data_IF_415665021772
#
_entry.id   IF_415665021772
#
_cell.length_a   1.000
_cell.length_b   1.000
_cell.length_c   1.000
_cell.angle_alpha   90.00
_cell.angle_beta   90.00
_cell.angle_gamma   90.00
#
_symmetry.space_group_name_H-M   'P 1'
#
loop_
_entity.id
_entity.type
_entity.pdbx_description
1 polymer ?
#
# COMPACT_ATOMS: atom_id res chain seq x y z
N UNK A 1 36.35 37.42 9.86
CA UNK A 1 36.42 38.37 8.42
C UNK A 1 34.97 37.79 8.00
N UNK A 2 34.50 38.89 7.12
CA UNK A 2 33.64 38.85 6.79
C UNK A 2 32.75 37.70 5.99
N UNK A 3 31.59 36.79 6.10
CA UNK A 3 31.25 36.18 5.50
C UNK A 3 30.76 36.42 4.42
N UNK A 4 30.55 37.04 3.84
CA UNK A 4 30.19 37.63 2.76
C UNK A 4 30.35 38.93 2.20
N UNK A 5 30.67 39.39 0.74
CA UNK A 5 31.22 40.64 0.36
C UNK A 5 30.71 40.78 -1.24
N UNK A 6 30.90 41.82 -1.57
CA UNK A 6 30.55 41.99 -3.16
C UNK A 6 31.89 42.94 -4.23
N UNK A 7 32.42 42.51 -5.19
CA UNK A 7 32.90 43.07 -5.71
C UNK A 7 33.28 42.88 -7.25
N UNK A 8 34.01 43.44 -8.14
CA UNK A 8 33.37 43.52 -9.60
C UNK A 8 33.93 42.07 -10.02
N UNK A 9 33.01 41.43 -11.17
CA UNK A 9 33.30 40.73 -11.46
C UNK A 9 35.00 40.34 -12.08
N UNK A 10 35.53 39.44 -11.79
CA UNK A 10 37.07 39.39 -12.61
C UNK A 10 37.10 38.81 -14.32
N UNK A 11 35.48 38.13 -14.51
CA UNK A 11 35.78 37.69 -15.66
C UNK A 11 35.14 38.71 -16.66
N UNK A 12 34.04 39.89 -16.34
CA UNK A 12 33.04 40.46 -16.74
C UNK A 12 33.33 41.69 -15.91
N UNK A 13 33.96 43.12 -16.39
CA UNK A 13 34.17 44.31 -15.46
C UNK A 13 32.94 45.14 -15.26
N UNK A 14 32.26 44.83 -16.01
CA UNK A 14 30.45 45.46 -16.39
C UNK A 14 29.63 44.64 -15.47
N UNK A 15 30.15 43.53 -14.62
CA UNK A 15 29.33 42.74 -13.84
C UNK A 15 29.79 43.11 -12.39
N UNK A 16 28.72 42.64 -11.13
CA UNK A 16 29.14 42.88 -10.05
C UNK A 16 28.79 41.56 -8.91
N UNK A 17 30.13 40.99 -8.50
CA UNK A 17 29.76 39.67 -7.87
C UNK A 17 29.66 39.73 -6.64
N UNK A 18 28.40 38.57 -5.92
CA UNK A 18 28.41 38.79 -4.64
C UNK A 18 28.94 37.34 -4.22
N UNK A 19 30.21 37.22 -3.04
CA UNK A 19 30.44 36.18 -2.91
C UNK A 19 29.90 35.77 -1.36
N UNK A 20 30.09 34.78 -0.80
CA UNK A 20 29.71 34.33 0.64
C UNK A 20 30.56 32.70 0.76
N UNK A 21 30.47 31.99 2.29
CA UNK A 21 30.88 30.89 2.11
C UNK A 21 30.00 30.25 2.80
N UNK A 22 29.45 29.44 2.21
CA UNK A 22 28.51 28.31 2.94
C UNK A 22 28.90 27.99 4.17
N UNK A 23 28.03 26.95 4.86
CA UNK A 23 27.94 26.06 6.32
C UNK A 23 28.96 25.59 6.41
N UNK A 24 29.48 24.35 4.94
CA UNK A 24 30.67 23.81 4.85
C UNK A 24 31.98 24.54 4.98
N UNK A 25 31.93 26.07 4.51
CA UNK A 25 33.55 27.31 4.94
C UNK A 25 33.65 27.16 3.11
N UNK A 26 32.56 26.29 2.61
CA UNK A 26 32.64 26.70 0.91
C UNK A 26 32.80 27.98 0.37
N UNK A 27 33.55 28.45 -0.59
CA UNK A 27 33.59 29.70 -1.56
C UNK A 27 32.39 29.69 -1.98
N UNK A 28 30.99 30.29 -1.99
CA UNK A 28 30.19 30.71 -3.35
C UNK A 28 30.15 31.79 -3.57
N UNK A 29 29.71 31.76 -5.19
CA UNK A 29 29.70 33.35 -5.87
C UNK A 29 28.73 33.63 -6.80
N UNK A 30 27.96 34.50 -7.08
CA UNK A 30 26.62 34.73 -8.52
C UNK A 30 27.26 35.82 -8.72
N UNK A 31 27.01 36.51 -9.79
CA UNK A 31 27.37 37.59 -10.48
C UNK A 31 25.96 37.87 -10.85
N UNK A 32 26.00 39.79 -11.09
CA UNK A 32 24.62 40.29 -11.18
C UNK A 32 25.30 41.77 -12.16
N UNK A 33 23.97 41.99 -13.00
CA UNK A 33 24.57 43.38 -14.10
C UNK A 33 24.59 44.74 -13.35
N UNK A 34 24.18 44.64 -12.01
CA UNK A 34 24.11 45.88 -10.81
C UNK A 34 24.65 45.34 -9.39
N UNK A 35 25.41 46.41 -8.83
CA UNK A 35 25.66 46.12 -7.41
C UNK A 35 25.15 46.77 -6.77
N UNK A 36 23.77 46.86 -6.96
CA UNK A 36 23.09 46.93 -5.77
C UNK A 36 22.13 45.68 -5.75
N UNK A 37 21.86 44.70 -7.45
CA UNK A 37 21.46 43.38 -6.78
C UNK A 37 22.52 42.45 -6.61
N UNK A 38 23.94 42.47 -6.57
CA UNK A 38 24.62 41.87 -6.12
C UNK A 38 24.39 42.24 -4.58
N UNK A 39 24.60 43.32 -4.08
CA UNK A 39 24.34 43.55 -2.71
C UNK A 39 22.97 43.21 -1.74
N UNK A 40 22.12 43.17 -2.53
CA UNK A 40 21.05 42.53 -2.13
C UNK A 40 20.95 40.91 -1.85
N UNK A 41 21.47 40.59 -2.99
CA UNK A 41 21.59 38.83 -3.12
C UNK A 41 22.57 38.41 -1.76
N UNK A 42 23.52 39.46 -1.57
CA UNK A 42 24.71 39.07 -0.44
C UNK A 42 23.43 39.14 1.26
N UNK A 43 23.39 40.62 1.14
CA UNK A 43 22.19 40.43 2.90
C UNK A 43 21.37 39.23 2.53
N UNK A 44 20.74 38.79 1.93
CA UNK A 44 19.94 37.97 1.47
C UNK A 44 20.61 36.29 2.11
N UNK A 45 21.77 36.27 1.36
CA UNK A 45 22.44 34.75 1.82
C UNK A 45 23.45 35.24 3.71
N UNK A 46 23.64 36.02 3.78
CA UNK A 46 24.18 36.39 5.17
C UNK A 46 23.07 36.53 6.28
N UNK A 47 21.52 36.62 5.62
CA UNK A 47 20.62 36.46 6.86
C UNK A 47 20.54 34.86 6.87
N UNK A 48 20.24 34.33 5.26
CA UNK A 48 20.40 33.10 5.39
C UNK A 48 20.89 31.94 6.50
N UNK A 49 22.05 32.47 6.18
CA UNK A 49 22.97 31.85 7.11
C UNK A 49 23.07 32.04 8.71
N UNK A 50 22.89 33.32 8.90
CA UNK A 50 22.53 33.93 10.32
C UNK A 50 21.64 33.31 11.12
N UNK A 51 20.30 32.61 9.93
CA UNK A 51 18.85 32.43 10.42
C UNK A 51 18.75 30.44 10.25
N UNK A 52 20.02 29.95 10.21
CA UNK A 52 20.75 28.60 9.41
C UNK A 52 19.90 28.29 8.82
N UNK A 53 19.31 29.02 7.71
CA UNK A 53 17.98 28.68 7.01
C UNK A 53 18.77 28.51 5.28
N UNK A 54 20.40 28.31 5.35
CA UNK A 54 20.74 28.69 3.91
C UNK A 54 20.49 27.52 3.34
N UNK A 55 20.61 27.97 1.88
CA UNK A 55 20.40 26.85 0.53
C UNK A 55 20.61 27.08 -0.32
N UNK A 56 21.47 26.09 -0.97
CA UNK A 56 22.49 26.03 -2.27
C UNK A 56 21.62 26.00 -3.07
N UNK A 57 21.82 27.40 -3.73
CA UNK A 57 20.98 27.85 -5.07
C UNK A 57 21.25 26.49 -6.24
N UNK A 58 21.90 25.62 -6.28
CA UNK A 58 22.59 24.86 -6.89
C UNK A 58 21.29 23.48 -6.91
N UNK A 59 21.31 22.70 -5.62
CA UNK A 59 20.65 21.85 -5.08
C UNK A 59 19.10 22.23 -6.14
N UNK A 60 18.43 23.16 -5.50
CA UNK A 60 17.14 23.72 -5.99
C UNK A 60 16.97 23.45 -7.21
N UNK A 61 17.97 24.26 -8.40
CA UNK A 61 17.69 23.65 -9.88
C UNK A 61 17.85 22.66 -10.55
N UNK A 62 17.91 21.74 -9.40
CA UNK A 62 17.46 19.74 -9.81
C UNK A 62 16.06 19.85 -10.62
N UNK A 63 16.17 19.29 -11.37
CA UNK A 63 14.96 18.52 -12.07
C UNK A 63 14.02 17.92 -10.49
N UNK A 64 12.45 18.30 -11.22
CA UNK A 64 11.50 17.58 -10.02
C UNK A 64 11.62 15.91 -10.04
N UNK A 65 12.19 15.11 -11.20
CA UNK A 65 12.73 13.76 -11.60
C UNK A 65 13.81 13.48 -11.01
N UNK A 66 14.63 14.24 -11.12
CA UNK A 66 16.16 14.11 -10.43
C UNK A 66 15.58 14.07 -8.65
N UNK A 67 14.97 14.41 -8.17
CA UNK A 67 14.55 14.44 -6.70
C UNK A 67 14.26 13.70 -5.96
N UNK A 68 13.03 13.09 -7.24
CA UNK A 68 12.21 11.84 -6.92
C UNK A 68 12.95 10.88 -7.02
N UNK A 69 14.00 10.70 -8.31
CA UNK A 69 14.80 9.47 -7.86
C UNK A 69 15.98 9.63 -6.72
N UNK A 70 16.42 10.56 -6.33
CA UNK A 70 17.40 10.03 -5.40
C UNK A 70 16.32 10.22 -4.22
N UNK A 71 15.23 10.76 -3.92
CA UNK A 71 14.48 10.33 -2.04
C UNK A 71 13.85 8.58 -2.49
N UNK A 72 13.57 7.92 -3.45
CA UNK A 72 13.29 6.77 -3.64
C UNK A 72 14.85 6.08 -3.94
N UNK A 73 15.68 6.24 -4.26
CA UNK A 73 16.26 5.32 -4.09
C UNK A 73 17.53 5.48 -2.58
N UNK A 74 17.43 6.49 -1.67
CA UNK A 74 17.75 6.17 -0.16
C UNK A 74 17.33 5.98 0.58
N UNK A 75 15.82 5.09 0.39
CA UNK A 75 14.99 4.15 0.86
C UNK A 75 15.01 2.97 0.62
N UNK A 76 14.87 1.95 1.65
CA UNK A 76 14.89 0.57 1.21
C UNK A 76 13.34 -0.17 0.92
N UNK A 77 13.27 0.07 -0.24
CA UNK A 77 11.84 0.01 -1.07
C UNK A 77 11.45 -1.59 -1.23
N UNK A 78 10.66 -2.17 -1.07
CA UNK A 78 10.50 -3.64 -1.56
C UNK A 78 9.69 -3.37 -3.20
N UNK A 79 10.41 -4.29 -3.92
CA UNK A 79 10.19 -4.37 -5.48
C UNK A 79 8.58 -4.21 -6.48
N UNK A 80 7.88 -4.26 -4.97
CA UNK A 80 6.63 -3.87 -5.41
C UNK A 80 6.06 -2.05 -5.45
N UNK A 81 6.83 -1.86 -4.34
CA UNK A 81 6.87 -0.23 -4.08
C UNK A 81 7.74 0.67 -5.07
N UNK A 82 8.82 -0.09 -5.19
CA UNK A 82 9.67 0.71 -6.47
C UNK A 82 8.82 0.90 -7.79
N UNK A 83 8.31 -0.72 -8.29
CA UNK A 83 7.48 -0.65 -9.50
C UNK A 83 6.63 0.65 -9.41
N UNK A 84 5.69 0.65 -8.24
CA UNK A 84 4.75 1.92 -8.10
C UNK A 84 4.99 3.15 -8.42
N UNK A 85 6.76 3.16 -7.23
CA UNK A 85 7.21 5.08 -7.90
C UNK A 85 7.63 5.36 -9.69
N UNK A 86 8.04 3.94 -9.68
CA UNK A 86 8.86 4.36 -11.25
C UNK A 86 7.53 4.27 -11.94
N UNK A 87 6.24 3.50 -11.73
CA UNK A 87 4.98 4.25 -12.28
C UNK A 87 4.86 5.13 -12.17
N UNK A 88 4.80 6.26 -11.11
CA UNK A 88 4.00 7.06 -10.83
C UNK A 88 5.60 8.73 -10.91
N UNK A 89 6.33 8.33 -11.52
CA UNK A 89 7.29 9.05 -12.65
C UNK A 89 6.74 9.03 -13.79
N UNK A 90 6.76 8.05 -14.56
CA UNK A 90 6.90 8.00 -15.96
C UNK A 90 5.83 8.58 -16.25
N UNK A 91 4.55 8.36 -15.30
CA UNK A 91 3.18 8.28 -16.15
C UNK A 91 2.71 9.86 -15.96
N UNK A 92 3.09 10.23 -14.56
CA UNK A 92 2.80 11.77 -14.08
C UNK A 92 3.38 12.58 -13.34
N UNK A 93 4.76 12.50 -13.22
CA UNK A 93 5.66 13.50 -12.96
C UNK A 93 6.49 14.00 -14.11
N UNK A 94 7.17 12.84 -15.01
CA UNK A 94 7.75 13.23 -16.02
C UNK A 94 6.95 14.01 -17.47
N UNK A 95 5.87 13.29 -17.25
CA UNK A 95 5.00 14.36 -18.78
C UNK A 95 4.57 15.48 -18.33
N UNK A 96 4.72 15.87 -16.77
CA UNK A 96 3.66 17.05 -16.60
C UNK A 96 5.14 17.98 -16.38
N UNK A 97 5.59 17.67 -15.42
CA UNK A 97 7.16 18.80 -14.56
C UNK A 97 8.13 18.97 -16.16
N UNK A 98 8.31 17.61 -16.49
CA UNK A 98 9.39 17.54 -17.47
C UNK A 98 10.88 18.02 -17.00
N UNK A 99 11.52 19.03 -17.35
CA UNK A 99 12.57 19.54 -16.92
C UNK A 99 12.54 20.54 -15.78
N UNK A 100 11.18 21.07 -15.12
CA UNK A 100 11.27 22.06 -14.25
C UNK A 100 11.96 21.77 -12.98
N UNK A 101 12.45 22.82 -12.78
CA UNK A 101 13.61 22.88 -11.16
C UNK A 101 12.17 22.85 -9.81
N UNK A 102 12.89 22.06 -8.72
CA UNK A 102 11.90 21.67 -7.51
C UNK A 102 11.95 22.86 -7.31
N UNK A 103 12.64 24.32 -7.01
CA UNK A 103 12.57 25.43 -6.65
C UNK A 103 11.42 26.23 -7.30
N UNK A 104 11.27 26.00 -8.19
CA UNK A 104 10.90 27.16 -9.02
C UNK A 104 8.98 26.65 -9.10
N UNK A 105 8.96 25.28 -8.59
CA UNK A 105 7.29 24.94 -7.96
C UNK A 105 6.95 25.51 -6.95
N UNK A 106 5.52 26.28 -7.41
CA UNK A 106 4.13 27.28 -6.77
C UNK A 106 3.42 26.25 -6.23
N UNK A 107 2.00 26.61 -5.72
CA UNK A 107 1.32 25.78 -5.11
C UNK A 107 0.47 25.54 -6.68
N UNK A 108 -0.03 26.79 -7.63
CA UNK A 108 -0.74 27.06 -8.37
C UNK A 108 -0.59 25.60 -9.69
N UNK A 109 1.00 25.43 -9.30
CA UNK A 109 1.61 23.85 -10.35
C UNK A 109 1.36 22.81 -9.87
N UNK A 110 1.08 22.66 -8.37
CA UNK A 110 0.43 21.20 -8.61
C UNK A 110 -1.03 21.60 -8.20
N UNK A 111 -1.52 22.43 -8.07
CA UNK A 111 -2.94 22.44 -8.29
C UNK A 111 -3.28 22.01 -9.63
N UNK A 112 -2.35 22.66 -10.57
CA UNK A 112 -2.63 22.56 -12.17
C UNK A 112 -2.64 20.57 -12.16
N UNK A 113 -1.33 20.33 -11.94
CA UNK A 113 -0.67 18.87 -11.93
C UNK A 113 -2.08 17.80 -11.48
N UNK A 114 -2.55 18.36 -10.44
CA UNK A 114 -3.65 17.62 -9.61
C UNK A 114 -5.18 17.51 -10.97
N UNK A 115 -5.04 18.55 -11.28
CA UNK A 115 -6.23 19.25 -12.28
C UNK A 115 -5.99 17.77 -13.87
N UNK A 116 -4.82 18.36 -14.21
CA UNK A 116 -4.16 17.19 -15.21
C UNK A 116 -4.59 15.67 -15.02
N UNK A 117 -4.47 15.62 -13.75
CA UNK A 117 -4.48 13.73 -13.41
C UNK A 117 -5.77 13.45 -13.45
N UNK A 118 -6.42 14.62 -12.84
CA UNK A 118 -7.94 14.64 -13.15
C UNK A 118 -8.68 14.53 -14.88
N UNK A 119 -8.44 15.05 -15.65
CA UNK A 119 -8.92 15.56 -16.75
C UNK A 119 -8.48 14.85 -17.81
N UNK A 120 -7.30 14.75 -18.15
CA UNK A 120 -6.14 14.50 -19.16
C UNK A 120 -6.09 13.16 -19.32
N UNK A 121 -5.79 12.61 -17.58
CA UNK A 121 -4.94 11.11 -17.35
C UNK A 121 -6.57 10.03 -16.80
N UNK A 122 -7.34 10.51 -16.87
CA UNK A 122 -8.86 10.84 -15.77
C UNK A 122 -8.47 9.16 -14.62
N UNK A 123 -7.38 9.72 -13.92
CA UNK A 123 -7.44 8.89 -12.78
C UNK A 123 -8.38 9.45 -11.79
N UNK A 124 -8.73 7.98 -10.79
CA UNK A 124 -9.88 7.95 -9.75
C UNK A 124 -9.18 9.00 -8.55
N UNK A 125 -10.21 9.93 -7.37
CA UNK A 125 -9.64 10.71 -6.75
C UNK A 125 -8.82 9.67 -5.94
N UNK A 126 -9.10 8.62 -5.17
CA UNK A 126 -7.64 7.85 -4.92
C UNK A 126 -6.40 7.77 -5.35
N UNK A 127 -6.40 7.45 -6.57
CA UNK A 127 -5.05 7.38 -7.39
C UNK A 127 -4.38 8.71 -7.52
N UNK A 128 -5.24 9.75 -7.39
CA UNK A 128 -4.51 10.98 -7.22
C UNK A 128 -4.05 11.25 -6.14
N UNK A 129 -5.00 11.25 -4.99
CA UNK A 129 -4.53 11.55 -3.89
C UNK A 129 -3.61 10.52 -3.11
N UNK A 130 -3.16 9.13 -3.42
CA UNK A 130 -2.22 8.31 -3.30
C UNK A 130 -0.93 9.07 -3.83
N UNK A 131 -0.49 9.23 -5.65
CA UNK A 131 0.34 10.43 -5.81
C UNK A 131 0.43 11.33 -5.19
N UNK A 132 -0.62 12.49 -5.02
CA UNK A 132 -0.10 13.45 -4.45
C UNK A 132 0.47 13.30 -2.81
N UNK A 133 0.10 12.42 -2.05
CA UNK A 133 1.10 12.01 -1.04
C UNK A 133 2.31 11.49 -0.50
N UNK A 134 2.36 10.84 -1.94
CA UNK A 134 4.22 10.31 -2.46
C UNK A 134 4.89 11.71 -2.73
N UNK A 135 3.98 12.25 -3.55
CA UNK A 135 4.79 13.55 -4.19
C UNK A 135 5.44 14.67 -2.56
N UNK A 136 4.06 15.15 -1.96
CA UNK A 136 4.41 15.55 -0.83
C UNK A 136 5.55 14.88 0.40
N UNK A 137 5.31 13.96 0.42
CA UNK A 137 6.36 13.31 1.08
C UNK A 137 7.46 13.39 0.58
N UNK A 138 8.08 13.65 -0.90
CA UNK A 138 9.47 13.60 -1.56
C UNK A 138 9.57 15.14 -0.92
N UNK A 139 8.51 16.04 -1.36
CA UNK A 139 8.75 17.64 -0.97
C UNK A 139 9.25 17.81 0.40
N UNK A 140 8.19 17.39 1.21
CA UNK A 140 9.11 17.14 2.85
C UNK A 140 10.83 16.87 2.98
N UNK A 141 10.69 15.54 2.55
CA UNK A 141 11.89 15.16 2.18
C UNK A 141 13.13 15.98 1.61
N UNK A 142 12.58 16.94 0.46
CA UNK A 142 13.72 17.92 0.35
C UNK A 142 13.86 19.22 0.93
N UNK A 143 12.52 19.52 2.17
CA UNK A 143 12.84 20.49 2.64
C UNK A 143 13.90 20.05 3.83
N UNK A 144 13.83 19.09 4.22
CA UNK A 144 14.88 18.28 5.68
C UNK A 144 16.33 18.21 5.28
N UNK A 145 16.35 17.89 3.69
CA UNK A 145 17.70 17.57 2.90
C UNK A 145 18.13 19.45 2.64
N UNK A 146 17.32 20.64 2.91
CA UNK A 146 17.88 21.38 2.52
C UNK A 146 18.16 21.79 1.02
N UNK A 147 17.26 21.48 -0.13
CA UNK A 147 16.89 21.37 -1.43
C UNK A 147 16.28 22.49 -1.59
N UNK A 148 15.37 22.44 -0.66
CA UNK A 148 14.01 23.79 -0.92
C UNK A 148 13.59 24.34 0.13
N UNK A 149 13.27 25.33 0.56
CA UNK A 149 13.08 26.16 1.93
C UNK A 149 11.22 25.77 2.48
N UNK A 150 10.76 25.43 1.70
CA UNK A 150 9.00 24.78 2.31
C UNK A 150 8.95 24.17 1.61
N UNK A 151 7.89 23.08 1.46
CA UNK A 151 6.98 22.34 0.72
C UNK A 151 5.85 22.85 0.50
N UNK A 152 5.32 23.47 -0.85
CA UNK A 152 4.15 24.15 -1.44
C UNK A 152 2.80 22.94 -1.61
N UNK A 153 2.78 21.42 -1.26
CA UNK A 153 1.95 20.65 -0.68
C UNK A 153 0.93 20.72 0.04
N UNK A 154 1.63 21.98 0.96
CA UNK A 154 1.46 21.96 2.67
C UNK A 154 0.07 22.79 2.81
N UNK A 155 0.10 23.86 1.82
CA UNK A 155 -0.76 24.33 1.12
C UNK A 155 -2.46 24.26 0.67
N UNK A 156 -2.37 23.29 0.17
CA UNK A 156 -3.34 22.27 -0.98
C UNK A 156 -3.67 21.69 0.15
N UNK A 157 -5.26 21.93 0.40
CA UNK A 157 -6.13 21.23 0.86
C UNK A 157 -7.15 20.85 0.02
N UNK A 158 -7.17 19.41 0.11
CA UNK A 158 -7.88 18.32 -0.53
C UNK A 158 -9.50 18.83 -0.80
N UNK A 159 -10.07 19.16 -1.84
CA UNK A 159 -11.70 19.24 -2.03
C UNK A 159 -12.02 18.08 -2.21
N UNK A 160 -12.82 17.33 -0.82
CA UNK A 160 -13.00 15.94 -0.83
C UNK A 160 -12.99 15.64 0.54
N UNK A 161 -13.61 15.04 1.21
CA UNK A 161 -13.31 14.58 2.88
C UNK A 161 -13.05 12.94 2.57
N UNK A 162 -11.76 12.60 2.60
CA UNK A 162 -11.78 10.81 2.76
C UNK A 162 -13.38 10.60 2.90
N UNK A 163 -13.86 10.66 4.06
CA UNK A 163 -14.78 10.18 4.55
C UNK A 163 -16.24 10.36 3.60
N UNK A 164 -15.79 11.06 2.67
CA UNK A 164 -17.05 11.13 1.64
C UNK A 164 -16.70 10.14 0.18
N UNK A 165 -15.60 9.96 0.05
CA UNK A 165 -15.06 9.07 -0.58
C UNK A 165 -14.60 7.26 -0.45
N UNK A 166 -14.80 7.43 0.80
CA UNK A 166 -15.17 6.37 1.28
C UNK A 166 -16.62 5.60 1.38
N UNK A 167 -17.57 6.40 1.93
CA UNK A 167 -18.51 6.45 0.99
C UNK A 167 -19.51 6.12 0.05
N UNK A 168 -19.08 6.54 -0.72
CA UNK A 168 -19.12 6.43 -2.05
C UNK A 168 -18.60 5.02 -2.66
N UNK A 169 -17.40 4.71 -2.29
CA UNK A 169 -16.54 3.55 -2.74
C UNK A 169 -17.53 2.25 -1.98
N UNK A 170 -17.64 2.69 -0.77
CA UNK A 170 -18.55 1.28 0.12
C UNK A 170 -20.08 1.29 -0.16
N UNK A 171 -20.50 2.22 -0.67
CA UNK A 171 -21.85 2.01 -1.80
C UNK A 171 -22.14 1.17 -2.67
N UNK A 172 -20.82 1.75 -3.40
CA UNK A 172 -20.75 1.02 -4.92
C UNK A 172 -20.16 -0.33 -4.83
N UNK A 173 -19.34 -1.04 -3.26
CA UNK A 173 -18.55 -1.82 -3.67
C UNK A 173 -19.48 -3.46 -3.79
N UNK A 174 -19.29 -4.23 -4.56
CA UNK A 174 -20.08 -5.55 -4.36
C UNK A 174 -19.93 -6.65 -3.73
N UNK A 175 -21.02 -6.68 -2.79
CA UNK A 175 -20.77 -7.71 -1.71
C UNK A 175 -21.28 -9.02 -2.08
N UNK A 176 -20.02 -10.06 -2.02
CA UNK A 176 -20.46 -11.51 -2.07
C UNK A 176 -21.37 -11.96 -1.26
N UNK A 177 -22.68 -13.02 -1.60
CA UNK A 177 -23.48 -13.51 -0.78
C UNK A 177 -22.78 -14.79 -0.93
N UNK A 178 -23.09 -15.92 0.41
CA UNK A 178 -23.01 -17.36 0.86
C UNK A 178 -23.16 -18.20 -1.04
N UNK A 179 -24.43 -17.87 -1.07
CA UNK A 179 -24.61 -18.94 -2.18
C UNK A 179 -23.53 -17.99 -3.27
N UNK A 180 -22.78 -16.95 -3.91
CA UNK A 180 -22.36 -17.28 -4.87
C UNK A 180 -20.88 -17.34 -4.15
N UNK A 181 -20.35 -17.34 -3.36
CA UNK A 181 -19.25 -17.59 -2.66
C UNK A 181 -19.37 -19.27 -2.94
N UNK A 182 -19.92 -19.88 -2.83
CA UNK A 182 -20.17 -21.47 -2.70
C UNK A 182 -20.45 -21.95 -4.62
N UNK A 183 -21.28 -21.01 -5.23
CA UNK A 183 -20.92 -21.22 -6.72
C UNK A 183 -19.70 -20.85 -7.63
N UNK A 184 -19.14 -20.23 -6.66
CA UNK A 184 -17.99 -20.01 -7.33
C UNK A 184 -16.92 -20.99 -6.55
N UNK A 185 -17.01 -22.19 -5.59
CA UNK A 185 -16.05 -22.49 -5.38
C UNK A 185 -16.12 -23.99 -5.67
N UNK A 186 -17.94 -24.16 -6.40
CA UNK A 186 -17.63 -25.32 -7.39
C UNK A 186 -17.80 -25.25 -8.76
N UNK A 187 -18.01 -23.94 -8.91
CA UNK A 187 -17.02 -23.77 -10.16
C UNK A 187 -15.58 -23.53 -10.11
N UNK A 188 -14.85 -23.74 -9.34
CA UNK A 188 -13.48 -23.30 -9.72
C UNK A 188 -12.92 -24.54 -10.32
N UNK A 189 -11.93 -24.74 -11.02
CA UNK A 189 -10.86 -25.69 -11.45
C UNK A 189 -10.54 -26.60 -9.99
N UNK A 190 -10.71 -28.19 -10.60
CA UNK A 190 -10.21 -29.02 -9.03
C UNK A 190 -9.12 -29.15 -8.30
N UNK A 191 -8.33 -28.74 -9.05
CA UNK A 191 -6.50 -28.47 -8.98
C UNK A 191 -6.57 -27.27 -8.11
N UNK A 192 -7.08 -26.25 -8.19
CA UNK A 192 -7.22 -24.97 -7.49
C UNK A 192 -8.42 -24.64 -6.69
N UNK A 193 -9.45 -25.50 -6.34
CA UNK A 193 -10.72 -25.09 -5.64
C UNK A 193 -10.44 -25.45 -4.39
N UNK A 194 -9.26 -25.55 -3.72
CA UNK A 194 -9.10 -25.71 -2.17
C UNK A 194 -8.53 -24.34 -1.83
N UNK A 195 -7.67 -24.12 -3.16
CA UNK A 195 -7.13 -22.11 -2.89
C UNK A 195 -8.41 -21.17 -2.36
N UNK A 196 -9.66 -21.26 -3.38
CA UNK A 196 -10.21 -20.40 -2.87
C UNK A 196 -11.05 -20.74 -2.00
N UNK A 197 -11.20 -21.83 -1.14
CA UNK A 197 -11.63 -22.50 0.01
C UNK A 197 -10.84 -21.96 0.71
N UNK A 198 -9.08 -21.82 0.60
CA UNK A 198 -8.29 -21.02 1.76
C UNK A 198 -8.75 -19.70 1.90
N UNK A 199 -9.49 -19.02 0.64
CA UNK A 199 -9.42 -17.23 0.37
C UNK A 199 -10.81 -16.96 1.25
N UNK A 200 -11.84 -17.88 1.06
CA UNK A 200 -13.49 -17.58 1.51
C UNK A 200 -13.43 -17.92 2.99
N UNK A 201 -12.52 -19.00 3.53
CA UNK A 201 -12.80 -19.94 4.49
C UNK A 201 -12.00 -19.44 5.96
N UNK A 202 -10.80 -18.62 5.39
CA UNK A 202 -9.54 -18.63 5.92
C UNK A 202 -8.94 -17.08 5.99
N UNK A 203 -9.61 -16.50 5.29
CA UNK A 203 -9.66 -14.91 4.98
C UNK A 203 -8.41 -14.53 4.15
N UNK A 204 -7.25 -15.48 3.55
CA UNK A 204 -6.09 -15.42 2.95
C UNK A 204 -6.12 -14.45 1.61
N UNK A 205 -4.87 -13.73 1.91
CA UNK A 205 -4.66 -13.03 0.82
C UNK A 205 -4.16 -13.68 -0.78
N UNK A 206 -4.35 -14.15 -1.83
CA UNK A 206 -3.99 -14.51 -3.23
C UNK A 206 -2.67 -15.06 -2.77
N UNK A 207 -1.84 -14.30 -2.58
CA UNK A 207 -0.50 -14.32 -2.48
C UNK A 207 -0.15 -15.64 -1.30
N UNK A 208 -0.64 -15.33 0.18
CA UNK A 208 -0.94 -16.25 1.11
C UNK A 208 -1.23 -17.71 0.43
N UNK A 209 -2.49 -17.03 0.04
CA UNK A 209 -3.21 -18.87 -0.63
C UNK A 209 -2.29 -19.60 -1.50
N UNK A 210 -1.81 -19.22 -2.20
CA UNK A 210 -0.55 -19.61 -3.34
C UNK A 210 0.29 -20.57 -2.64
N UNK A 211 1.24 -19.94 -1.29
CA UNK A 211 2.38 -20.03 -0.43
C UNK A 211 1.87 -20.89 0.57
N UNK A 212 0.75 -21.94 0.45
CA UNK A 212 -0.01 -22.61 1.33
C UNK A 212 0.96 -23.83 1.35
N UNK A 213 1.33 -24.47 2.45
CA UNK A 213 2.47 -25.62 2.37
C UNK A 213 1.51 -26.42 3.31
N UNK A 214 1.87 -27.93 3.27
CA UNK A 214 1.35 -28.85 3.99
C UNK A 214 1.87 -28.81 5.73
N UNK A 215 3.13 -28.60 5.79
CA UNK A 215 3.50 -28.40 7.24
C UNK A 215 3.24 -27.06 7.75
N UNK A 216 1.92 -26.46 7.21
CA UNK A 216 1.19 -25.32 8.05
C UNK A 216 -0.23 -25.24 7.95
N UNK A 217 -0.15 -26.73 8.19
CA UNK A 217 -1.87 -26.99 8.27
C UNK A 217 -1.99 -28.19 9.60
N UNK A 218 -2.20 -27.62 10.93
CA UNK A 218 -2.50 -28.63 11.78
C UNK A 218 -4.33 -29.15 11.82
N UNK A 219 -4.06 -30.25 11.43
CA UNK A 219 -5.66 -30.64 10.75
C UNK A 219 -5.99 -31.06 12.20
N UNK A 220 -5.61 -31.47 13.28
CA UNK A 220 -5.75 -32.28 14.65
C UNK A 220 -5.75 -30.97 15.95
N UNK A 221 -5.69 -29.38 15.73
CA UNK A 221 -6.00 -28.24 16.87
C UNK A 221 -6.03 -27.61 15.83
N UNK A 222 -7.09 -28.17 14.55
CA UNK A 222 -7.84 -27.22 13.58
C UNK A 222 -7.48 -25.62 13.01
N UNK A 223 -6.06 -25.62 12.97
CA UNK A 223 -5.96 -24.36 12.90
C UNK A 223 -5.10 -24.32 11.60
N UNK A 224 -4.29 -23.32 10.86
CA UNK A 224 -3.66 -23.22 9.60
C UNK A 224 -2.59 -22.02 9.89
N UNK A 225 -1.52 -22.11 10.04
CA UNK A 225 -0.71 -21.08 10.05
C UNK A 225 -0.01 -20.30 8.82
N UNK A 226 0.07 -19.14 8.52
CA UNK A 226 -0.17 -17.99 7.67
C UNK A 226 1.58 -17.47 7.79
N UNK A 227 2.79 -17.79 7.44
CA UNK A 227 3.82 -17.59 7.44
C UNK A 227 4.46 -17.00 6.38
N UNK A 228 3.70 -17.13 5.11
CA UNK A 228 4.22 -17.03 3.80
C UNK A 228 3.44 -16.30 2.85
N UNK A 229 3.92 -15.94 1.77
CA UNK A 229 3.71 -15.31 0.61
C UNK A 229 4.11 -15.72 -0.65
N UNK A 230 3.51 -16.12 -1.51
CA UNK A 230 4.16 -16.27 -3.21
C UNK A 230 4.40 -14.06 -3.69
N UNK A 231 5.30 -14.14 -3.81
CA UNK A 231 5.52 -12.63 -4.79
C UNK A 231 6.47 -12.79 -5.32
N UNK A 232 6.25 -11.56 -6.34
CA UNK A 232 7.37 -10.75 -7.52
C UNK A 232 8.64 -10.37 -6.69
N UNK A 233 9.75 -11.38 -6.87
CA UNK A 233 10.64 -10.76 -6.30
C UNK A 233 12.08 -10.56 -7.99
N UNK A 234 12.60 -9.14 -7.70
CA UNK A 234 13.54 -8.43 -8.83
C UNK A 234 12.86 -8.05 -9.92
N UNK A 235 14.23 -7.29 -10.64
CA UNK A 235 14.04 -6.90 -11.57
C UNK A 235 14.75 -7.68 -12.51
N UNK A 236 14.03 -8.76 -13.40
CA UNK A 236 14.86 -9.26 -14.34
C UNK A 236 15.46 -8.00 -15.07
N UNK A 237 16.87 -7.81 -15.67
CA UNK A 237 17.96 -7.40 -16.22
C UNK A 237 17.08 -7.23 -17.32
N UNK A 238 16.22 -8.07 -17.97
CA UNK A 238 16.35 -8.68 -19.34
C UNK A 238 14.66 -8.38 -19.45
N UNK A 239 13.78 -7.92 -18.48
CA UNK A 239 12.65 -7.23 -18.93
C UNK A 239 11.62 -8.39 -18.70
N UNK A 240 12.01 -9.34 -18.61
CA UNK A 240 10.78 -10.79 -19.22
C UNK A 240 11.24 -12.25 -17.84
N UNK A 241 9.73 -11.95 -17.28
CA UNK A 241 9.40 -12.49 -15.71
C UNK A 241 9.99 -12.16 -14.76
N UNK A 242 9.72 -11.56 -13.66
CA UNK A 242 10.10 -11.52 -12.78
C UNK A 242 9.96 -12.83 -11.61
N UNK A 243 11.58 -13.10 -11.18
CA UNK A 243 10.96 -14.80 -10.63
C UNK A 243 10.26 -14.14 -9.31
N UNK A 244 9.08 -15.52 -9.07
CA UNK A 244 8.33 -15.92 -8.15
C UNK A 244 8.41 -16.10 -7.22
N UNK A 245 8.72 -15.72 -5.45
CA UNK A 245 9.34 -16.26 -4.66
C UNK A 245 8.54 -16.60 -3.96
N UNK A 246 8.70 -17.63 -2.97
CA UNK A 246 7.90 -17.82 -1.42
C UNK A 246 8.73 -17.23 -0.65
N UNK A 247 8.38 -16.03 0.14
CA UNK A 247 8.70 -15.35 1.37
C UNK A 247 7.92 -15.00 2.40
N UNK A 248 8.65 -14.71 3.36
CA UNK A 248 7.95 -14.41 4.68
C UNK A 248 6.81 -13.30 4.48
N UNK A 249 5.57 -13.38 4.91
CA UNK A 249 4.75 -12.06 5.28
C UNK A 249 5.35 -10.93 6.13
N UNK A 250 5.00 -10.03 5.27
CA UNK A 250 5.31 -8.73 6.19
C UNK A 250 4.93 -8.93 7.78
N UNK A 251 5.66 -9.19 8.71
CA UNK A 251 6.12 -9.18 10.63
C UNK A 251 5.01 -8.18 10.89
N UNK A 252 4.19 -7.99 11.74
CA UNK A 252 3.54 -7.60 12.82
C UNK A 252 4.41 -6.94 13.95
N UNK A 253 4.98 -7.58 14.20
CA UNK A 253 6.50 -8.04 15.01
C UNK A 253 7.63 -8.58 14.72
N UNK A 254 8.79 -8.13 14.73
CA UNK A 254 9.89 -8.93 14.03
C UNK A 254 10.51 -10.12 14.61
N UNK A 255 9.74 -10.46 15.90
CA UNK A 255 10.22 -11.87 16.39
C UNK A 255 8.72 -13.04 16.02
N UNK A 256 7.61 -12.23 15.39
CA UNK A 256 6.48 -13.67 15.42
C UNK A 256 6.02 -12.87 13.55
N UNK A 257 6.73 -13.54 12.22
CA UNK A 257 6.34 -13.14 11.12
C UNK A 257 5.42 -13.92 10.70
N UNK A 258 4.79 -14.48 11.53
CA UNK A 258 3.13 -15.04 10.55
C UNK A 258 1.96 -15.06 11.43
N UNK A 259 0.81 -15.66 11.23
CA UNK A 259 -0.43 -15.62 12.03
C UNK A 259 -0.99 -17.12 12.45
N UNK A 260 -1.96 -16.96 13.07
CA UNK A 260 -2.42 -18.36 13.50
C UNK A 260 -4.03 -18.00 13.19
N UNK A 261 -4.44 -19.22 11.87
CA UNK A 261 -6.18 -18.41 11.75
C UNK A 261 -6.58 -20.03 11.79
N UNK A 262 -8.21 -20.06 12.22
CA UNK A 262 -8.70 -21.45 12.62
C UNK A 262 -9.39 -21.67 11.04
N UNK A 263 -8.98 -22.93 10.94
CA UNK A 263 -9.47 -24.14 10.10
C UNK A 263 -10.47 -24.54 9.89
N UNK A 264 -11.59 -24.06 9.69
CA UNK A 264 -13.11 -24.80 9.42
C UNK A 264 -13.22 -25.96 9.33
N UNK A 265 -13.81 -26.72 9.57
CA UNK A 265 -14.24 -28.42 8.97
C UNK A 265 -14.38 -28.58 7.54
N UNK A 266 -15.14 -27.68 7.30
CA UNK A 266 -15.54 -27.60 5.68
C UNK A 266 -14.28 -27.46 4.64
N UNK A 267 -13.59 -26.32 5.31
CA UNK A 267 -12.04 -25.77 4.51
C UNK A 267 -11.01 -27.26 4.78
N UNK A 268 -11.05 -27.88 6.32
CA UNK A 268 -9.79 -28.80 5.96
C UNK A 268 -10.32 -30.30 5.54
N UNK A 269 -12.16 -30.25 5.04
CA UNK A 269 -11.95 -31.70 3.95
C UNK A 269 -12.03 -31.19 2.86
N UNK A 270 -11.82 -30.21 2.28
CA UNK A 270 -11.29 -29.68 1.22
C UNK A 270 -9.52 -29.47 0.71
N UNK A 271 -8.57 -29.28 1.79
CA UNK A 271 -7.85 -29.40 2.00
C UNK A 271 -7.15 -31.11 1.87
N UNK A 272 -7.83 -31.72 3.01
CA UNK A 272 -7.32 -33.39 2.53
C UNK A 272 -8.03 -33.86 1.29
N UNK A 273 -9.06 -33.49 0.83
CA UNK A 273 -9.16 -33.91 -0.64
C UNK A 273 -8.33 -33.63 -1.96
N UNK A 274 -7.51 -32.34 -1.77
CA UNK A 274 -6.53 -31.67 -2.73
C UNK A 274 -5.92 -32.35 -2.37
N UNK A 275 -4.87 -32.68 -1.19
CA UNK A 275 -3.45 -33.40 -0.81
C UNK A 275 -3.69 -34.83 -1.68
N UNK A 276 -5.24 -35.62 -1.28
CA UNK A 276 -5.05 -36.98 -1.44
C UNK A 276 -5.19 -36.82 -3.06
N UNK A 277 -5.91 -36.17 -3.90
CA UNK A 277 -6.10 -35.95 -5.38
C UNK A 277 -5.08 -35.59 -6.20
N UNK A 278 -4.40 -34.44 -5.25
CA UNK A 278 -3.21 -33.57 -6.42
C UNK A 278 -1.52 -33.92 -5.73
N UNK A 279 -1.78 -34.32 -4.49
CA UNK A 279 -0.22 -34.31 -3.54
C UNK A 279 -0.05 -33.04 -3.38
N UNK A 280 1.61 -32.86 -2.63
CA UNK A 280 2.16 -32.08 -2.66
C UNK A 280 3.57 -31.54 -3.58
N UNK A 281 4.06 -30.69 -3.59
CA UNK A 281 5.29 -30.28 -4.43
C UNK A 281 6.41 -29.98 -3.66
N UNK A 282 7.56 -30.19 -4.19
CA UNK A 282 8.38 -29.76 -3.72
C UNK A 282 9.27 -29.90 -2.31
N UNK A 283 10.71 -29.42 -2.39
CA UNK A 283 11.06 -29.58 -0.90
C UNK A 283 9.93 -28.66 0.06
N UNK A 284 9.38 -27.79 -0.27
CA UNK A 284 8.52 -27.01 0.80
C UNK A 284 6.79 -27.86 0.86
N UNK A 285 6.90 -28.37 0.45
CA UNK A 285 5.19 -28.90 0.44
C UNK A 285 4.03 -28.68 0.02
N UNK A 286 4.55 -27.71 -0.64
CA UNK A 286 3.31 -26.85 -1.56
C UNK A 286 2.10 -27.08 -2.30
N UNK A 287 1.11 -27.06 -1.34
CA UNK A 287 -0.28 -27.58 -2.19
C UNK A 287 -0.38 -27.59 -3.37
N UNK A 288 -0.24 -26.21 -3.92
CA UNK A 288 -0.60 -25.21 -5.43
C UNK A 288 0.32 -24.98 -6.13
N UNK A 289 1.17 -25.79 -6.65
CA UNK A 289 1.88 -25.37 -7.69
C UNK A 289 1.53 -24.87 -8.97
N UNK A 290 2.18 -24.50 -10.14
CA UNK A 290 1.77 -24.03 -11.53
C UNK A 290 1.45 -25.69 -11.88
N UNK A 291 0.85 -25.70 -13.09
CA UNK A 291 0.71 -26.63 -14.14
C UNK A 291 1.72 -27.70 -14.15
N UNK A 292 2.91 -27.20 -14.76
CA UNK A 292 3.75 -27.83 -15.45
C UNK A 292 4.64 -28.49 -13.92
N UNK A 293 4.14 -27.91 -12.75
CA UNK A 293 5.17 -28.24 -11.31
C UNK A 293 6.48 -28.22 -11.44
N UNK A 294 6.38 -26.94 -12.21
CA UNK A 294 8.13 -26.36 -11.74
C UNK A 294 8.11 -25.48 -11.16
N UNK A 295 7.08 -24.70 -10.47
CA UNK A 295 7.33 -23.76 -10.01
C UNK A 295 6.24 -22.96 -9.28
N UNK A 296 6.14 -22.26 -8.82
CA UNK A 296 4.67 -21.04 -8.15
C UNK A 296 3.80 -20.62 -9.21
N UNK A 297 2.72 -20.04 -8.77
CA UNK A 297 1.83 -19.89 -9.24
C UNK A 297 1.75 -18.31 -9.90
N UNK A 298 1.88 -17.99 -11.15
CA UNK A 298 1.78 -16.55 -11.68
C UNK A 298 0.27 -15.82 -11.21
N UNK A 299 -0.02 -14.16 -10.54
CA UNK A 299 -1.42 -14.00 -10.31
C UNK A 299 -1.69 -13.74 -11.33
N UNK A 300 -1.50 -13.90 -12.84
CA UNK A 300 -2.17 -13.72 -13.79
C UNK A 300 -2.64 -14.69 -14.46
N UNK A 301 -2.09 -15.78 -13.90
CA UNK A 301 -2.33 -17.10 -14.36
C UNK A 301 -3.48 -17.61 -13.38
N UNK A 302 -3.14 -16.94 -12.54
CA UNK A 302 -4.88 -17.12 -11.20
C UNK A 302 -5.57 -16.28 -11.59
N UNK A 303 -5.64 -15.25 -12.33
CA UNK A 303 -6.80 -14.26 -12.54
C UNK A 303 -7.07 -14.91 -13.63
N UNK A 304 -6.77 -15.54 -14.72
CA UNK A 304 -7.22 -15.48 -15.83
C UNK A 304 -7.64 -17.33 -16.10
N UNK A 305 -7.16 -18.39 -15.43
CA UNK A 305 -7.48 -19.47 -15.75
C UNK A 305 -7.76 -20.40 -14.08
N UNK A 306 -7.76 -19.25 -13.08
CA UNK A 306 -8.82 -20.22 -11.98
C UNK A 306 -10.29 -19.25 -11.62
N UNK A 307 -9.64 -17.86 -11.47
CA UNK A 307 -10.49 -16.17 -10.82
C UNK A 307 -11.82 -16.31 -11.70
N UNK A 308 -11.31 -16.12 -13.50
CA UNK A 308 -12.27 -16.22 -13.61
C UNK A 308 -13.17 -17.03 -14.44
N UNK A 309 -12.74 -18.34 -14.77
CA UNK A 309 -13.58 -19.46 -14.85
C UNK A 309 -14.86 -19.99 -13.24
N UNK A 310 -14.10 -19.10 -12.80
CA UNK A 310 -14.57 -19.87 -11.09
C UNK A 310 -16.17 -18.95 -11.35
N UNK A 311 -15.71 -17.96 -11.38
CA UNK A 311 -16.98 -16.75 -11.68
C UNK A 311 -18.00 -16.71 -12.87
N UNK A 312 -17.56 -17.27 -14.06
CA UNK A 312 -18.37 -18.02 -15.05
C UNK A 312 -18.81 -19.48 -15.09
N UNK A 313 -18.49 -20.24 -14.67
CA UNK A 313 -19.04 -21.24 -14.10
C UNK A 313 -20.18 -21.69 -13.06
N UNK A 314 -19.33 -20.28 -11.85
CA UNK A 314 -20.92 -20.03 -11.09
C UNK A 314 -21.96 -19.19 -11.38
N UNK A 315 -21.73 -18.86 -12.32
CA UNK A 315 -22.11 -17.89 -13.21
C UNK A 315 -22.81 -16.72 -12.07
N UNK A 316 -21.25 -16.07 -11.26
CA UNK A 316 -21.27 -15.13 -10.18
C UNK A 316 -20.59 -13.95 -11.64
N UNK A 317 -21.23 -12.75 -11.21
CA UNK A 317 -20.92 -11.47 -11.72
C UNK A 317 -19.95 -10.83 -11.24
N UNK A 318 -18.89 -10.75 -12.48
CA UNK A 318 -17.64 -10.16 -12.09
C UNK A 318 -17.16 -9.01 -10.59
N UNK A 319 -16.34 -10.12 -9.82
CA UNK A 319 -15.28 -9.18 -8.75
C UNK A 319 -14.15 -9.39 -8.97
N UNK A 320 -13.88 -8.74 -7.65
CA UNK A 320 -12.40 -9.13 -7.57
C UNK A 320 -12.12 -10.05 -6.69
N UNK A 321 -10.61 -11.05 -6.93
CA UNK A 321 -10.58 -11.87 -5.48
C UNK A 321 -10.32 -11.44 -4.48
N UNK A 322 -9.97 -10.26 -3.77
CA UNK A 322 -10.33 -9.60 -2.75
C UNK A 322 -11.56 -9.61 -1.86
N UNK A 323 -12.66 -9.93 -2.97
CA UNK A 323 -13.78 -10.21 -2.38
C UNK A 323 -14.15 -11.38 -1.44
N UNK A 324 -13.53 -12.24 -1.91
CA UNK A 324 -13.43 -13.25 -0.96
C UNK A 324 -12.92 -13.15 0.58
N UNK A 325 -11.87 -12.25 0.81
CA UNK A 325 -11.32 -11.92 1.87
C UNK A 325 -12.13 -11.15 2.50
N UNK A 326 -12.55 -10.25 1.82
CA UNK A 326 -13.96 -9.57 2.50
C UNK A 326 -15.52 -9.85 2.55
N UNK A 327 -15.47 -11.21 2.22
CA UNK A 327 -16.72 -11.90 2.26
C UNK A 327 -16.27 -12.34 3.88
N UNK A 328 -15.28 -13.12 3.98
CA UNK A 328 -14.96 -13.48 5.51
C UNK A 328 -14.58 -12.77 6.34
N UNK A 329 -14.11 -11.88 6.61
CA UNK A 329 -14.04 -10.58 7.75
C UNK A 329 -15.65 -10.14 7.74
N UNK A 330 -16.17 -10.02 6.66
CA UNK A 330 -18.05 -9.76 6.49
C UNK A 330 -18.82 -10.44 7.76
N UNK A 331 -18.60 -11.76 7.20
CA UNK A 331 -19.12 -13.33 8.25
C UNK A 331 -18.90 -13.24 9.52
N UNK A 332 -17.55 -12.97 9.64
CA UNK A 332 -17.18 -13.21 11.36
C UNK A 332 -18.08 -11.89 12.18
N UNK A 333 -17.53 -10.72 11.44
CA UNK A 333 -18.75 -9.85 11.83
C UNK A 333 -19.77 -9.74 12.36
N UNK A 334 -20.37 -10.12 11.32
CA UNK A 334 -21.74 -10.47 11.07
C UNK A 334 -22.40 -11.32 12.36
N UNK A 335 -21.58 -12.48 12.66
CA UNK A 335 -21.57 -13.41 13.25
C UNK A 335 -21.77 -12.89 14.94
N UNK A 336 -20.96 -11.99 14.97
CA UNK A 336 -20.12 -11.71 16.50
C UNK A 336 -18.95 -12.03 16.45
N UNK A 337 -18.11 -12.56 16.17
CA UNK A 337 -16.31 -12.36 16.07
C UNK A 337 -16.37 -11.06 16.96
N UNK A 338 -15.66 -10.85 17.76
CA UNK A 338 -14.94 -9.65 17.93
C UNK A 338 -13.44 -9.13 17.15
N UNK A 339 -13.37 -7.79 16.96
CA UNK A 339 -13.14 -6.84 15.97
C UNK A 339 -11.68 -7.72 16.14
N UNK A 340 -11.02 -7.54 17.34
CA UNK A 340 -10.02 -7.62 17.62
C UNK A 340 -8.93 -9.02 16.74
N UNK A 341 -10.04 -10.15 17.12
CA UNK A 341 -9.71 -11.68 16.72
C UNK A 341 -10.14 -11.52 15.21
N UNK A 342 -11.04 -11.22 14.53
CA UNK A 342 -10.89 -10.62 13.21
C UNK A 342 -9.43 -10.35 12.21
N UNK A 343 -9.52 -9.06 12.91
CA UNK A 343 -8.45 -8.27 12.42
C UNK A 343 -6.77 -9.18 12.39
N UNK A 344 -6.63 -10.05 13.50
CA UNK A 344 -5.50 -10.57 13.91
C UNK A 344 -5.68 -11.99 13.08
N UNK A 345 -6.58 -12.59 12.71
CA UNK A 345 -7.26 -13.72 11.41
C UNK A 345 -6.46 -13.05 9.76
N UNK A 346 -7.23 -12.13 10.08
CA UNK A 346 -7.07 -10.98 8.79
C UNK A 346 -5.24 -10.85 8.50
N UNK A 347 -4.63 -10.50 9.57
CA UNK A 347 -3.37 -10.18 9.51
C UNK A 347 -3.15 -8.43 8.89
N UNK A 348 -4.27 -7.51 10.11
CA UNK A 348 -4.48 -6.06 9.59
C UNK A 348 -3.55 -5.46 11.18
N UNK A 349 -2.81 -4.30 10.71
CA UNK A 349 -2.50 -3.77 11.67
C UNK A 349 -2.87 -3.15 12.62
N UNK A 350 -4.17 -2.89 12.69
CA UNK A 350 -5.24 -2.24 12.79
C UNK A 350 -7.07 -2.38 12.84
N UNK A 351 -7.54 -2.39 13.69
CA UNK A 351 -8.85 -2.69 13.84
C UNK A 351 -9.55 -1.57 12.99
N UNK A 352 -8.56 -0.41 13.00
CA UNK A 352 -9.69 0.44 12.16
C UNK A 352 -9.70 0.46 10.59
N UNK A 353 -9.27 -0.73 10.02
CA UNK A 353 -8.91 -1.57 9.00
C UNK A 353 -10.57 -1.81 8.57
N UNK A 354 -11.04 -2.40 9.68
CA UNK A 354 -12.08 -3.13 9.09
C UNK A 354 -13.20 -2.39 9.77
N UNK A 355 -12.93 -1.39 10.48
CA UNK A 355 -14.29 -0.49 10.89
C UNK A 355 -14.22 1.00 9.77
N UNK A 356 -13.21 1.02 8.94
CA UNK A 356 -13.11 1.50 7.49
C UNK A 356 -13.91 0.91 6.53
N UNK A 357 -13.66 -0.56 6.38
CA UNK A 357 -14.15 -1.61 5.59
C UNK A 357 -15.81 -1.83 5.49
N UNK A 358 -16.22 -2.17 7.01
CA UNK A 358 -16.93 -3.01 7.62
C UNK A 358 -18.04 -2.24 8.11
N UNK A 359 -18.11 -1.07 8.21
CA UNK A 359 -18.87 -0.04 9.20
C UNK A 359 -20.29 -0.18 9.13
N UNK A 360 -20.69 -0.59 7.82
CA UNK A 360 -22.16 -1.12 7.53
C UNK A 360 -22.48 -2.05 8.89
N UNK A 361 -21.90 -3.41 9.08
CA UNK A 361 -21.97 -4.41 9.72
C UNK A 361 -22.37 -3.78 11.52
N UNK A 362 -21.83 -2.76 11.63
CA UNK A 362 -21.88 -1.93 13.16
C UNK A 362 -23.41 -1.24 13.21
N UNK A 363 -24.01 -0.81 11.96
CA UNK A 363 -25.36 -0.57 11.15
C UNK A 363 -26.26 -1.51 11.87
N UNK A 364 -27.02 -0.95 12.86
CA UNK A 364 -28.30 -2.10 13.35
C UNK A 364 -27.70 -2.84 14.34
N UNK A 365 -26.12 -2.61 15.10
CA UNK A 365 -25.73 -3.53 16.35
C UNK A 365 -26.76 -3.48 17.45
N UNK A 366 -27.38 -2.33 17.73
CA UNK A 366 -28.40 -1.82 18.67
C UNK A 366 -29.83 -2.86 18.24
N UNK A 367 -30.03 -3.05 17.43
CA UNK A 367 -30.84 -4.27 17.37
C UNK A 367 -30.91 -5.36 17.78
N UNK A 368 -29.50 -5.85 17.01
CA UNK A 368 -28.33 -7.03 17.70
C UNK A 368 -28.63 -7.26 19.47
N UNK A 369 -27.86 -6.19 19.66
CA UNK A 369 -27.89 -6.04 21.10
C UNK A 369 -28.67 -6.00 21.81
N UNK A 370 -29.93 -5.66 21.92
CA UNK A 370 -31.45 -5.61 22.22
C UNK A 370 -32.01 -6.77 21.99
N UNK A 371 -31.82 -7.67 21.23
CA UNK A 371 -32.16 -9.38 20.67
C UNK A 371 -31.27 -9.88 21.62
N UNK A 372 -29.65 -9.67 21.82
CA UNK A 372 -28.86 -10.77 23.17
C UNK A 372 -29.01 -10.44 24.49
N UNK A 373 -29.21 -9.00 24.42
CA UNK A 373 -30.02 -8.77 26.45
C UNK A 373 -31.27 -9.40 26.57
N UNK A 374 -32.11 -9.41 25.42
CA UNK A 374 -33.58 -10.23 25.60
C UNK A 374 -33.40 -11.80 25.42
N UNK A 375 -32.74 -12.39 25.05
CA UNK A 375 -32.30 -13.63 25.26
C UNK A 375 -31.68 -14.32 26.43
N UNK A 376 -30.35 -13.32 26.68
CA UNK A 376 -30.26 -13.66 28.25
C UNK A 376 -30.37 -13.30 29.47
N UNK A 377 -31.75 -12.10 29.27
CA UNK A 377 -32.34 -12.15 30.02
C UNK A 377 -33.82 -12.96 30.50
N UNK A 378 -34.01 -13.65 29.11
CA UNK A 378 -35.11 -15.20 29.07
C UNK A 378 -34.87 -15.86 29.96
N UNK A 379 -35.56 -16.08 31.07
CA UNK A 379 -35.69 -17.37 32.06
C UNK A 379 -35.33 -18.63 31.62
N UNK A 380 -34.35 -19.69 32.18
CA UNK A 380 -34.30 -20.37 31.77
C UNK A 380 -32.79 -20.66 30.61
N UNK A 381 -32.33 -19.68 30.16
CA UNK A 381 -31.28 -19.13 29.38
C UNK A 381 -29.96 -19.44 29.89
N UNK A 382 -29.10 -20.82 29.36
CA UNK A 382 -28.12 -21.11 29.71
C UNK A 382 -27.08 -20.13 30.01
N UNK A 383 -26.43 -19.43 31.21
CA UNK A 383 -25.29 -18.40 31.44
C UNK A 383 -24.33 -18.78 30.68
N UNK A 384 -23.87 -18.60 29.68
CA UNK A 384 -22.27 -19.27 29.04
C UNK A 384 -21.23 -18.90 30.15
N UNK A 385 -21.58 -17.80 31.63
CA UNK A 385 -20.45 -18.08 32.57
C UNK A 385 -20.54 -18.93 33.35
N UNK A 386 -21.13 -19.71 33.89
CA UNK A 386 -21.52 -20.79 34.53
C UNK A 386 -20.67 -22.11 33.64
N UNK A 387 -20.30 -21.81 32.69
CA UNK A 387 -19.90 -23.31 31.78
C UNK A 387 -18.15 -23.14 31.90
N UNK A 388 -17.81 -21.90 32.25
CA UNK A 388 -16.39 -21.31 32.05
C UNK A 388 -15.95 -21.94 33.75
N UNK A 389 -16.78 -21.98 34.96
CA UNK A 389 -15.96 -22.13 36.12
C UNK A 389 -15.97 -23.68 36.23
N UNK A 390 -16.40 -24.57 35.34
CA UNK A 390 -16.78 -26.23 35.84
C UNK A 390 -15.90 -26.87 34.77
N UNK A 391 -14.94 -26.19 34.05
CA UNK A 391 -14.21 -27.20 33.32
C UNK A 391 -12.40 -26.42 33.97
#
# INVERSE_FOLDING_TARGET
>A
MARAWVARSKDDPKKWTAFWYDPDGKQRQKSFETKKRADDHRKRKEQELDAGTYLDDKLGKQPVTAVWEQWTNQRKLENSTKKQYRSIQNTTLEPFFKARSIVSLKVADIEQWLLWMEQDRKLSARTRRQRFSFFSGMMDWAVVNEIIGRNPCKKIRHAGSRAKEIREHKSNARRLTTREVLAMLNGAPPRYRAMLWLMAGCGLRIGEAMAVSRDQIDFQAEVLRVDFQIAEDGESESGKNSALQRRHIKARDEEEPGRVVPLPPNVAFELRRHIKNHGVWGPERLLFPNVTRTGYVYASYFYRQIWLPALTKGEVPYCKPHSMRHYYGSRLLYAGVPENDVADWMGHSSTDVLREHYHYIFEGAEQRGRAAIATMLTPGADDPTERAEVA
#
